data_IF_108612469256
#
_entry.id   IF_108612469256
#
_cell.length_a   1.000
_cell.length_b   1.000
_cell.length_c   1.000
_cell.angle_alpha   90.00
_cell.angle_beta   90.00
_cell.angle_gamma   90.00
#
_symmetry.space_group_name_H-M   'P 1'
#
loop_
_entity.id
_entity.type
_entity.pdbx_description
1 polymer ?
#
# COMPACT_ATOMS: atom_id res chain seq x y z
N UNK A 1 0.36 -10.55 12.04
CA UNK A 1 1.67 -11.39 12.52
C UNK A 1 1.38 -12.39 14.01
N UNK A 2 0.76 -11.43 14.81
CA UNK A 2 0.12 -11.45 16.06
C UNK A 2 -0.70 -12.31 16.57
N UNK A 3 -1.84 -12.96 15.31
CA UNK A 3 -2.33 -14.23 15.73
C UNK A 3 -1.79 -15.38 15.66
N UNK A 4 -2.29 -15.94 16.70
CA UNK A 4 -2.38 -17.56 16.84
C UNK A 4 -1.76 -18.76 16.06
N UNK A 5 -2.65 -18.44 14.78
CA UNK A 5 -2.95 -19.30 14.13
C UNK A 5 -1.83 -19.20 12.61
N UNK A 6 -0.59 -17.51 13.11
CA UNK A 6 0.21 -17.65 11.69
C UNK A 6 0.96 -19.03 11.18
N UNK A 7 1.16 -19.66 12.14
CA UNK A 7 2.27 -20.45 11.60
C UNK A 7 1.53 -21.47 10.72
N UNK A 8 0.34 -21.90 10.94
CA UNK A 8 -0.77 -22.95 10.20
C UNK A 8 -0.64 -21.83 9.02
N UNK A 9 -1.13 -20.60 9.04
CA UNK A 9 -1.08 -19.73 7.49
C UNK A 9 -0.13 -19.89 7.00
N UNK A 10 1.52 -19.72 7.08
CA UNK A 10 2.23 -19.54 6.69
C UNK A 10 2.86 -20.87 5.63
N UNK A 11 2.10 -21.84 5.87
CA UNK A 11 2.60 -23.33 5.34
C UNK A 11 1.47 -23.41 4.12
N UNK A 12 -0.17 -22.97 4.32
CA UNK A 12 -1.12 -23.27 3.11
C UNK A 12 -0.81 -23.19 1.78
N UNK A 13 0.48 -22.90 1.31
CA UNK A 13 0.83 -22.97 -0.03
C UNK A 13 1.61 -23.93 -0.21
N UNK A 14 2.28 -24.67 0.89
CA UNK A 14 3.50 -25.35 0.66
C UNK A 14 3.22 -26.75 -0.08
N UNK A 15 4.18 -26.85 -0.80
CA UNK A 15 3.94 -28.45 -1.57
C UNK A 15 4.46 -29.86 -0.63
N UNK A 16 4.52 -29.65 0.36
CA UNK A 16 4.48 -30.63 1.86
C UNK A 16 3.42 -30.97 2.08
N UNK A 17 3.12 -32.38 2.84
CA UNK A 17 2.00 -32.88 3.24
C UNK A 17 0.30 -33.15 2.14
N UNK A 18 -0.68 -32.96 3.42
CA UNK A 18 -1.44 -33.51 2.15
C UNK A 18 -2.21 -32.37 1.74
N UNK A 19 -3.04 -32.67 0.99
CA UNK A 19 -3.91 -31.63 0.17
C UNK A 19 -4.91 -30.81 1.02
N UNK A 20 -5.70 -31.82 1.95
CA UNK A 20 -6.69 -31.29 3.45
C UNK A 20 -6.02 -30.31 3.70
N UNK A 21 -5.11 -29.95 4.09
CA UNK A 21 -4.55 -28.89 4.65
C UNK A 21 -4.06 -27.91 4.23
N UNK A 22 -4.19 -27.79 2.71
CA UNK A 22 -3.41 -26.81 1.45
C UNK A 22 -4.74 -26.04 1.34
N UNK A 23 -4.58 -25.00 0.57
CA UNK A 23 -5.24 -23.88 0.08
C UNK A 23 -4.53 -23.03 -1.28
N UNK A 24 -4.21 -23.96 -1.97
CA UNK A 24 -3.36 -23.40 -2.78
C UNK A 24 -3.54 -22.27 -3.92
N UNK A 25 -4.99 -22.12 -4.37
CA UNK A 25 -5.31 -21.39 -5.01
C UNK A 25 -6.04 -19.93 -3.94
N UNK A 26 -5.86 -20.18 -2.97
CA UNK A 26 -5.90 -18.81 -2.30
C UNK A 26 -4.40 -17.64 -2.36
N UNK A 27 -4.32 -16.55 -2.77
CA UNK A 27 -3.27 -15.51 -2.43
C UNK A 27 -3.54 -15.01 -1.28
N UNK A 28 -2.08 -14.71 -0.32
CA UNK A 28 -2.65 -14.13 0.59
C UNK A 28 -0.76 -13.27 0.72
N UNK A 29 -1.15 -12.10 2.09
CA UNK A 29 0.26 -11.85 2.56
C UNK A 29 -0.14 -11.68 4.02
N UNK A 30 1.88 -11.66 4.78
CA UNK A 30 1.13 -11.58 6.17
C UNK A 30 1.80 -10.05 6.63
N UNK A 31 0.83 -9.40 7.05
CA UNK A 31 1.31 -8.11 7.60
C UNK A 31 2.05 -8.10 8.65
N UNK A 32 3.19 -7.22 8.88
CA UNK A 32 4.34 -6.68 9.64
C UNK A 32 4.34 -5.86 10.23
N UNK A 33 3.99 -5.76 11.45
CA UNK A 33 4.27 -4.30 11.98
C UNK A 33 5.85 -4.27 12.61
N UNK A 34 6.49 -2.63 13.26
CA UNK A 34 7.05 -2.11 13.43
C UNK A 34 7.90 -2.86 14.75
N UNK A 35 7.11 -3.30 15.57
CA UNK A 35 7.09 -4.07 17.00
C UNK A 35 7.61 -5.58 16.25
N UNK A 36 7.11 -6.11 15.76
CA UNK A 36 7.62 -7.20 15.37
C UNK A 36 9.16 -7.16 14.21
N UNK A 37 9.38 -6.13 14.01
CA UNK A 37 10.93 -5.80 13.44
C UNK A 37 11.75 -5.90 14.72
N UNK A 38 11.41 -4.91 16.05
CA UNK A 38 12.57 -4.79 16.43
C UNK A 38 12.30 -5.71 17.33
N UNK A 39 11.59 -6.59 17.99
CA UNK A 39 11.80 -7.60 18.18
C UNK A 39 12.88 -8.64 18.00
N UNK A 40 12.97 -8.77 16.43
CA UNK A 40 13.39 -9.82 15.59
C UNK A 40 14.89 -9.43 15.88
N UNK A 41 14.98 -7.98 15.44
CA UNK A 41 16.64 -7.19 16.13
C UNK A 41 17.33 -7.45 17.34
N UNK A 42 16.44 -7.39 18.47
CA UNK A 42 16.39 -7.54 19.75
C UNK A 42 16.93 -9.15 19.97
N UNK A 43 15.70 -10.05 19.44
CA UNK A 43 16.06 -11.21 19.12
C UNK A 43 15.29 -11.96 20.76
N UNK A 44 13.96 -11.21 20.33
CA UNK A 44 13.02 -11.31 21.82
C UNK A 44 11.62 -11.86 21.09
N UNK A 45 10.75 -12.07 22.02
CA UNK A 45 9.75 -13.18 21.17
C UNK A 45 8.86 -12.20 21.06
N UNK A 46 8.30 -13.07 20.13
CA UNK A 46 6.38 -12.61 20.15
C UNK A 46 5.62 -13.53 20.55
N UNK A 47 4.46 -12.52 21.07
CA UNK A 47 3.47 -13.36 21.33
C UNK A 47 2.03 -13.15 20.71
N UNK A 48 1.58 -14.62 20.56
CA UNK A 48 0.56 -14.83 19.66
C UNK A 48 -0.74 -14.76 20.43
N UNK A 49 -2.17 -13.99 20.03
CA UNK A 49 -3.05 -14.29 20.52
C UNK A 49 -4.62 -14.42 19.82
N UNK A 50 -5.39 -15.30 20.16
CA UNK A 50 -6.80 -15.05 19.77
C UNK A 50 -7.19 -13.96 19.55
N UNK A 51 -7.51 -13.27 18.46
CA UNK A 51 -8.98 -12.21 18.36
C UNK A 51 -10.01 -11.81 19.52
N UNK A 52 -10.42 -12.50 19.92
CA UNK A 52 -11.45 -12.77 20.74
C UNK A 52 -10.85 -12.70 21.82
N UNK A 53 -10.10 -13.00 22.50
CA UNK A 53 -9.09 -12.69 23.76
C UNK A 53 -8.65 -11.61 23.98
N UNK A 54 -8.13 -10.44 23.19
CA UNK A 54 -7.44 -9.27 22.92
C UNK A 54 -8.49 -8.10 22.25
N UNK A 55 -9.46 -7.56 22.73
CA UNK A 55 -10.54 -6.58 22.13
C UNK A 55 -9.67 -5.43 21.45
N UNK A 56 -10.06 -4.88 20.14
CA UNK A 56 -9.25 -3.85 19.81
C UNK A 56 -8.12 -3.98 19.20
N UNK A 57 -7.18 -5.08 19.36
CA UNK A 57 -6.03 -5.06 18.62
C UNK A 57 -6.08 -5.35 17.32
N UNK A 58 -6.58 -5.69 16.71
CA UNK A 58 -7.44 -5.80 15.19
C UNK A 58 -7.09 -4.34 14.83
N UNK A 59 -8.28 -3.85 15.30
CA UNK A 59 -8.55 -2.29 15.02
C UNK A 59 -7.35 -1.66 14.91
N UNK A 60 -6.32 -1.65 16.23
CA UNK A 60 -5.31 -0.82 16.38
C UNK A 60 -4.05 -1.37 15.54
N UNK A 61 -3.84 -2.36 15.09
CA UNK A 61 -3.18 -2.72 13.92
C UNK A 61 -2.52 -1.93 12.84
N UNK A 62 -1.30 -1.85 12.72
CA UNK A 62 -0.94 -0.72 12.10
C UNK A 62 -1.07 0.74 12.66
N UNK A 63 -1.49 1.13 13.48
CA UNK A 63 -1.70 2.53 14.30
C UNK A 63 -0.37 2.55 15.13
N UNK A 64 -0.68 4.05 15.47
CA UNK A 64 0.18 4.10 16.70
C UNK A 64 0.31 3.63 18.10
N UNK A 65 -1.57 3.06 18.63
CA UNK A 65 -1.65 2.55 19.61
C UNK A 65 -1.66 1.08 19.50
N UNK A 66 -0.90 0.69 18.38
CA UNK A 66 -1.10 -1.16 18.65
C UNK A 66 0.16 -1.40 19.74
N UNK A 67 1.08 -0.42 19.48
CA UNK A 67 2.29 -1.55 20.56
C UNK A 67 2.04 -1.13 22.03
N UNK A 68 1.24 -0.30 22.39
CA UNK A 68 1.00 0.34 24.23
C UNK A 68 -0.18 -1.52 24.20
N UNK A 69 -1.27 -1.38 23.16
CA UNK A 69 -2.40 -1.95 23.51
C UNK A 69 -1.88 -3.55 23.22
N UNK A 70 -0.86 -4.27 22.62
CA UNK A 70 -0.30 -5.19 22.55
C UNK A 70 0.71 -5.53 23.69
N UNK A 71 1.55 -4.85 23.80
CA UNK A 71 2.33 -4.80 25.24
C UNK A 71 1.55 -5.17 26.85
N UNK A 72 0.28 -4.50 26.69
CA UNK A 72 -0.79 -4.18 27.66
C UNK A 72 -1.39 -5.62 27.64
N UNK A 73 -1.95 -6.37 26.90
CA UNK A 73 -2.45 -7.83 26.31
C UNK A 73 -1.06 -8.67 26.80
N UNK A 74 0.12 -8.88 26.16
CA UNK A 74 1.05 -9.38 26.20
C UNK A 74 1.55 -9.67 27.82
N UNK A 75 1.61 -8.35 28.75
CA UNK A 75 1.52 -8.74 30.44
C UNK A 75 0.51 -9.06 31.00
N UNK A 76 -0.39 -9.55 30.44
CA UNK A 76 -2.11 -9.88 31.23
C UNK A 76 -1.87 -11.25 31.06
N UNK A 77 -1.58 -11.86 32.61
CA UNK A 77 -1.23 -13.05 32.69
C UNK A 77 -2.72 -14.16 32.73
N UNK A 78 -3.71 -13.30 32.81
CA UNK A 78 -5.13 -13.92 32.90
C UNK A 78 -5.75 -14.17 31.25
N UNK A 79 -5.04 -13.43 30.10
CA UNK A 79 -5.29 -13.96 28.49
C UNK A 79 -4.60 -14.73 28.34
N UNK A 80 -4.94 -15.75 27.78
CA UNK A 80 -4.44 -17.37 26.67
C UNK A 80 -3.47 -16.48 25.30
N UNK A 81 -2.35 -17.19 25.67
CA UNK A 81 -1.16 -16.91 24.53
C UNK A 81 -0.12 -18.19 24.77
N UNK A 82 0.36 -17.93 23.15
CA UNK A 82 1.69 -18.20 23.43
C UNK A 82 2.88 -17.69 22.98
N UNK A 83 4.07 -17.77 23.13
CA UNK A 83 5.28 -17.10 22.63
C UNK A 83 5.82 -17.52 21.96
N UNK A 84 6.47 -17.34 21.10
CA UNK A 84 7.69 -17.87 19.43
C UNK A 84 8.42 -16.76 19.95
N UNK A 85 9.63 -17.23 19.13
CA UNK A 85 10.85 -16.58 18.93
C UNK A 85 10.66 -16.07 17.85
N UNK A 86 10.70 -14.39 17.30
CA UNK A 86 10.12 -13.51 16.72
C UNK A 86 11.53 -13.94 15.26
N UNK A 87 12.81 -14.70 15.44
CA UNK A 87 13.73 -14.99 14.61
C UNK A 87 13.31 -16.02 14.17
N UNK A 88 12.78 -17.27 14.50
CA UNK A 88 12.20 -18.29 14.26
C UNK A 88 11.26 -18.32 13.33
N UNK A 89 10.01 -17.49 14.00
CA UNK A 89 9.31 -17.41 12.69
C UNK A 89 9.33 -16.67 11.71
N UNK A 90 10.18 -15.97 11.51
CA UNK A 90 10.67 -14.92 10.12
C UNK A 90 11.38 -15.75 9.29
N UNK A 91 12.17 -16.98 10.05
CA UNK A 91 13.03 -18.04 9.16
C UNK A 91 11.98 -18.48 8.68
N UNK A 92 10.74 -19.37 8.97
CA UNK A 92 10.04 -19.80 8.80
C UNK A 92 9.42 -19.32 7.71
N UNK A 93 8.90 -18.16 7.80
CA UNK A 93 8.06 -17.17 6.74
C UNK A 93 9.30 -16.96 5.28
N UNK A 94 10.40 -16.46 5.60
CA UNK A 94 11.24 -16.83 4.50
C UNK A 94 11.44 -18.02 3.07
N UNK A 95 11.68 -19.06 4.52
CA UNK A 95 11.76 -19.92 4.32
C UNK A 95 10.35 -20.88 3.13
N UNK A 96 9.63 -20.26 3.56
CA UNK A 96 8.19 -20.18 2.79
C UNK A 96 8.10 -19.99 1.52
N UNK A 97 8.64 -18.28 1.95
CA UNK A 97 8.39 -17.43 0.69
C UNK A 97 9.36 -17.64 -0.47
N UNK A 98 10.98 -18.15 -0.02
CA UNK A 98 11.39 -19.25 -1.07
C UNK A 98 11.32 -19.94 -2.07
N UNK A 99 10.93 -20.96 -0.80
CA UNK A 99 10.54 -22.85 -1.49
C UNK A 99 8.70 -22.11 -2.44
N UNK A 100 8.14 -21.47 -1.90
CA UNK A 100 6.71 -20.96 -2.97
C UNK A 100 6.91 -19.96 -3.94
N UNK A 101 7.16 -18.94 -3.76
CA UNK A 101 7.37 -17.81 -4.99
C UNK A 101 6.03 -16.57 -4.37
N UNK A 102 5.61 -17.22 -3.55
CA UNK A 102 4.04 -16.60 -3.08
C UNK A 102 3.16 -16.12 -2.19
N UNK A 103 4.08 -15.65 -1.27
CA UNK A 103 3.87 -15.11 0.27
C UNK A 103 4.72 -13.66 -0.16
N UNK A 104 3.56 -12.90 -0.03
CA UNK A 104 3.97 -11.41 0.39
C UNK A 104 3.90 -11.34 1.48
N UNK A 105 4.89 -9.59 1.68
CA UNK A 105 4.68 -9.21 2.89
C UNK A 105 4.70 -7.59 3.31
N UNK A 106 3.63 -7.37 3.83
CA UNK A 106 2.92 -5.86 3.83
C UNK A 106 3.29 -5.47 5.13
N UNK A 107 4.34 -4.41 5.14
CA UNK A 107 4.69 -3.32 6.53
C UNK A 107 3.42 -2.46 6.59
N UNK A 108 3.01 -2.79 7.14
CA UNK A 108 1.81 -2.20 7.72
C UNK A 108 1.18 -1.20 8.48
N UNK A 109 2.48 -0.52 9.30
CA UNK A 109 3.18 0.61 9.94
C UNK A 109 2.99 2.02 8.65
N UNK A 110 3.48 1.28 7.95
CA UNK A 110 4.73 1.96 6.70
C UNK A 110 3.28 2.24 5.94
N UNK A 111 2.64 1.22 5.50
CA UNK A 111 1.37 1.69 4.32
C UNK A 111 0.35 2.79 5.15
N UNK A 112 0.03 2.94 6.67
CA UNK A 112 -0.84 4.06 7.33
C UNK A 112 0.28 5.25 7.36
N UNK A 113 1.35 5.27 7.62
CA UNK A 113 2.46 6.03 8.41
C UNK A 113 2.65 7.32 6.95
N UNK A 114 2.87 6.59 5.73
CA UNK A 114 3.59 7.32 4.16
C UNK A 114 1.82 7.08 3.41
N UNK A 115 0.64 7.00 3.71
CA UNK A 115 -0.39 6.89 2.70
C UNK A 115 -0.86 8.66 2.89
N UNK A 116 -1.59 8.84 2.28
CA UNK A 116 -2.04 9.98 1.61
C UNK A 116 -3.27 10.56 1.88
N UNK A 117 -4.16 9.04 2.38
CA UNK A 117 -5.52 9.27 3.49
C UNK A 117 -5.11 9.22 4.62
N UNK A 118 -6.06 9.79 5.49
CA UNK A 118 -6.34 9.97 6.91
C UNK A 118 -7.09 8.37 7.38
N UNK A 119 -7.89 7.85 6.57
CA UNK A 119 -8.32 6.97 6.58
C UNK A 119 -7.58 5.21 6.63
N UNK A 120 -7.42 4.31 7.61
CA UNK A 120 -6.77 3.43 8.17
C UNK A 120 -6.76 2.58 6.46
N UNK A 121 -5.72 2.01 6.11
CA UNK A 121 -5.56 1.56 5.11
C UNK A 121 -5.11 -0.10 6.02
N UNK A 122 -6.01 -1.32 5.77
CA UNK A 122 -6.46 -2.05 6.49
C UNK A 122 -5.92 -3.41 5.41
N UNK A 123 -5.72 -3.63 4.70
CA UNK A 123 -5.14 -4.71 3.13
C UNK A 123 -5.00 -3.95 2.10
N UNK A 124 -4.33 -4.57 1.29
CA UNK A 124 -4.00 -4.93 -0.05
C UNK A 124 -4.24 -5.43 -0.80
N UNK A 125 -4.38 -5.40 -2.68
CA UNK A 125 -4.43 -6.22 -3.21
C UNK A 125 -3.46 -6.97 -3.42
N UNK A 126 -3.62 -8.31 -4.70
CA UNK A 126 -2.82 -9.53 -4.66
C UNK A 126 -1.06 -9.10 -4.54
N UNK A 127 -1.17 -8.46 -5.60
CA UNK A 127 0.62 -7.66 -6.20
C UNK A 127 1.13 -6.99 -4.61
N UNK A 128 0.43 -6.27 -4.08
CA UNK A 128 0.77 -5.80 -2.31
C UNK A 128 1.08 -4.04 -2.99
N UNK A 129 0.62 -3.73 -4.15
CA UNK A 129 0.87 -2.24 -4.74
C UNK A 129 -0.22 -1.05 -4.57
N UNK A 130 -1.37 -1.71 -3.97
CA UNK A 130 -2.59 -0.92 -4.01
C UNK A 130 -2.71 -0.45 -2.09
N UNK A 131 -2.17 0.39 -1.59
CA UNK A 131 -2.68 0.98 -0.85
C UNK A 131 -3.43 1.94 -0.01
N UNK A 132 -4.68 1.37 -0.51
CA UNK A 132 -6.46 2.27 -0.27
C UNK A 132 -6.73 2.08 0.95
N UNK A 133 -7.40 2.80 1.45
CA UNK A 133 -8.87 2.14 2.69
C UNK A 133 -9.71 1.62 2.06
N UNK A 134 -10.30 0.60 2.60
CA UNK A 134 -11.47 -0.58 2.57
C UNK A 134 -12.58 -0.16 3.81
N UNK A 135 -13.95 -0.48 3.30
CA UNK A 135 -14.44 -0.58 4.30
C UNK A 135 -15.19 -2.01 4.43
N UNK A 136 -15.27 -2.68 5.36
CA UNK A 136 -16.51 -3.38 5.16
C UNK A 136 -17.73 -3.74 4.89
N UNK A 137 -18.30 -4.71 3.91
CA UNK A 137 -19.72 -4.91 3.73
C UNK A 137 -20.48 -5.81 4.24
N UNK A 138 -21.65 -5.63 4.93
CA UNK A 138 -22.36 -6.63 5.12
C UNK A 138 -23.53 -7.21 4.43
N UNK A 139 -23.73 -6.74 3.04
CA UNK A 139 -24.24 -7.72 2.15
C UNK A 139 -24.17 -6.62 0.80
N UNK A 140 -24.23 -7.57 -0.44
CA UNK A 140 -23.14 -7.23 -2.11
C UNK A 140 -23.59 -5.58 -2.46
N UNK A 141 -25.17 -5.30 -1.68
CA UNK A 141 -25.24 -3.98 -2.14
C UNK A 141 -25.30 -2.77 -1.05
N UNK A 142 -24.85 -3.06 0.20
CA UNK A 142 -24.32 -2.31 1.07
C UNK A 142 -23.49 -0.89 0.75
N UNK A 143 -24.59 0.16 0.55
CA UNK A 143 -24.09 1.42 0.36
C UNK A 143 -23.30 1.96 1.08
N UNK A 144 -22.79 1.44 2.01
CA UNK A 144 -21.70 2.61 2.85
C UNK A 144 -20.16 1.45 2.93
N UNK A 145 -20.12 0.43 2.55
CA UNK A 145 -18.84 -0.46 2.23
C UNK A 145 -17.96 0.87 1.34
N UNK A 146 -16.64 -0.05 1.43
CA UNK A 146 -15.77 0.36 0.51
C UNK A 146 -15.01 -0.93 -0.05
N UNK A 147 -14.64 -1.04 -1.48
CA UNK A 147 -14.11 -1.94 -2.05
C UNK A 147 -13.21 -0.90 -3.28
N UNK A 148 -11.85 -0.96 -2.74
CA UNK A 148 -11.03 -0.23 -3.24
C UNK A 148 -10.33 -0.79 -4.84
N UNK A 149 -10.72 0.36 -6.06
CA UNK A 149 -10.24 -0.79 -7.47
C UNK A 149 -9.04 -0.04 -7.51
N UNK A 150 -7.88 -0.35 -9.01
CA UNK A 150 -7.32 -0.58 -9.12
C UNK A 150 -7.35 0.62 -10.71
N UNK A 151 -7.22 1.77 -11.06
CA UNK A 151 -7.40 2.62 -11.81
C UNK A 151 -6.31 2.68 -12.27
N UNK A 152 -5.29 2.16 -13.41
CA UNK A 152 -4.07 2.24 -14.00
C UNK A 152 -3.47 2.78 -15.06
N UNK A 153 -2.53 3.59 -15.10
CA UNK A 153 -1.93 3.52 -16.51
C UNK A 153 -0.19 3.65 -15.93
N UNK A 154 0.54 3.36 -17.18
CA UNK A 154 1.78 3.65 -17.22
C UNK A 154 1.83 4.63 -18.47
N UNK A 155 3.29 5.72 -17.99
CA UNK A 155 4.33 6.42 -19.44
C UNK A 155 5.14 5.69 -19.58
N UNK A 156 5.60 5.43 -21.12
CA UNK A 156 6.76 4.84 -21.49
C UNK A 156 8.19 6.19 -21.47
N UNK A 157 8.45 6.09 -20.10
CA UNK A 157 9.72 6.79 -20.38
C UNK A 157 10.76 6.80 -21.28
N UNK A 158 11.15 5.35 -21.63
CA UNK A 158 12.09 5.27 -22.28
C UNK A 158 11.95 5.71 -24.24
N UNK A 159 10.67 6.25 -24.24
CA UNK A 159 10.59 7.22 -25.69
C UNK A 159 10.17 8.62 -25.25
N UNK A 160 10.42 9.05 -24.12
CA UNK A 160 10.78 10.67 -23.92
C UNK A 160 12.30 10.91 -24.46
N UNK A 161 12.54 12.25 -24.73
CA UNK A 161 14.09 12.69 -24.72
C UNK A 161 14.05 13.78 -23.86
N UNK A 162 13.28 14.82 -23.20
CA UNK A 162 13.42 15.42 -22.13
C UNK A 162 12.32 15.45 -21.14
N UNK A 163 12.47 15.99 -20.17
CA UNK A 163 11.56 15.72 -19.42
C UNK A 163 10.28 16.68 -19.33
N UNK A 164 10.70 17.85 -20.04
CA UNK A 164 9.55 18.74 -20.13
C UNK A 164 8.46 18.06 -20.98
N UNK A 165 8.52 17.25 -21.67
CA UNK A 165 7.60 16.35 -22.73
C UNK A 165 6.91 15.21 -21.36
N UNK A 166 6.96 15.65 -19.95
CA UNK A 166 6.61 14.20 -19.27
C UNK A 166 4.60 15.28 -18.83
N UNK A 167 5.08 16.55 -18.95
CA UNK A 167 4.32 17.81 -17.85
C UNK A 167 3.00 17.11 -19.27
N UNK A 168 2.80 17.32 -20.56
CA UNK A 168 1.89 16.90 -21.42
C UNK A 168 1.23 15.39 -20.98
N UNK A 169 2.28 14.37 -20.91
CA UNK A 169 1.91 13.12 -20.89
C UNK A 169 1.02 12.98 -19.63
N UNK A 170 1.81 13.11 -18.49
CA UNK A 170 0.85 13.26 -17.20
C UNK A 170 0.00 14.10 -17.36
N UNK A 171 -0.54 14.95 -18.05
CA UNK A 171 -2.02 15.85 -17.89
C UNK A 171 -3.12 14.98 -18.34
N UNK A 172 -2.62 14.18 -19.94
CA UNK A 172 -3.45 13.30 -20.92
C UNK A 172 -3.69 12.06 -20.37
N UNK A 173 -2.77 11.50 -19.18
CA UNK A 173 -2.88 9.90 -18.16
C UNK A 173 -4.01 10.07 -16.93
N UNK A 174 -4.13 11.59 -16.13
CA UNK A 174 -4.82 12.17 -14.99
C UNK A 174 -5.90 12.14 -15.22
N UNK A 175 -6.02 12.73 -16.75
CA UNK A 175 -7.30 13.59 -17.70
C UNK A 175 -8.23 12.06 -18.22
N UNK A 176 -7.49 10.99 -19.11
CA UNK A 176 -7.71 10.08 -19.05
C UNK A 176 -8.76 8.93 -18.45
N UNK A 177 -7.56 8.37 -16.92
CA UNK A 177 -8.01 7.98 -15.31
C UNK A 177 -9.12 8.63 -15.07
N UNK A 178 -9.19 9.84 -15.18
CA UNK A 178 -10.63 10.57 -14.25
C UNK A 178 -11.78 10.46 -15.29
N UNK A 179 -11.59 10.21 -16.59
CA UNK A 179 -12.64 10.03 -17.64
C UNK A 179 -13.18 8.84 -17.31
N UNK A 180 -12.21 7.65 -17.17
CA UNK A 180 -12.80 6.02 -16.88
C UNK A 180 -13.27 6.12 -15.37
N UNK A 181 -13.23 6.84 -14.57
CA UNK A 181 -13.81 6.49 -13.35
C UNK A 181 -15.41 6.71 -13.64
N UNK A 182 -15.81 7.65 -14.42
CA UNK A 182 -16.98 7.88 -14.51
C UNK A 182 -17.87 7.35 -15.47
N UNK A 183 -17.11 6.53 -16.53
CA UNK A 183 -17.75 5.88 -17.81
C UNK A 183 -17.79 4.17 -17.40
N UNK A 184 -16.77 4.04 -16.48
CA UNK A 184 -16.77 2.23 -16.59
C UNK A 184 -18.23 1.87 -15.26
N UNK A 185 -18.65 0.75 -15.56
CA UNK A 185 -19.85 0.18 -14.83
C UNK A 185 -19.56 -0.59 -13.68
N UNK A 186 -19.93 -0.29 -12.80
CA UNK A 186 -19.48 -0.77 -11.85
C UNK A 186 -20.40 -1.89 -11.06
N UNK A 187 -20.23 -3.40 -10.94
CA UNK A 187 -21.33 -3.83 -10.61
C UNK A 187 -21.19 -4.66 -9.32
N UNK A 188 -20.58 -3.66 -8.07
CA UNK A 188 -20.65 -3.87 -6.85
C UNK A 188 -20.83 -2.46 -5.72
N UNK A 189 -21.86 -2.20 -5.64
CA UNK A 189 -21.73 -0.66 -5.02
C UNK A 189 -20.92 -0.35 -4.37
N UNK A 190 -20.13 -1.12 -3.35
CA UNK A 190 -19.05 -0.67 -2.85
C UNK A 190 -17.65 -0.02 -3.36
N UNK A 191 -17.59 -0.89 -4.53
CA UNK A 191 -16.88 -0.60 -5.41
C UNK A 191 -17.11 0.81 -6.07
N UNK A 192 -18.08 1.40 -6.91
CA UNK A 192 -18.75 2.01 -7.21
C UNK A 192 -17.94 3.56 -6.01
N UNK A 193 -19.05 3.16 -4.79
CA UNK A 193 -18.49 4.42 -3.81
C UNK A 193 -17.02 4.61 -3.34
N UNK A 194 -16.19 3.76 -3.17
CA UNK A 194 -14.70 3.80 -3.09
C UNK A 194 -14.26 4.81 -3.91
N UNK A 195 -14.36 3.93 -5.54
CA UNK A 195 -13.99 4.69 -6.44
C UNK A 195 -14.46 6.21 -6.93
N UNK A 196 -15.57 6.74 -6.85
CA UNK A 196 -16.14 7.74 -7.36
C UNK A 196 -16.09 8.52 -6.69
N UNK A 197 -15.60 8.35 -4.94
CA UNK A 197 -15.79 9.30 -4.08
C UNK A 197 -14.25 9.45 -3.52
N UNK A 198 -13.30 8.76 -3.79
CA UNK A 198 -11.49 8.90 -3.58
C UNK A 198 -10.82 9.60 -4.67
N UNK A 199 -11.58 8.83 -6.03
CA UNK A 199 -10.83 9.45 -7.43
C UNK A 199 -9.88 9.01 -7.47
N UNK A 200 -8.78 7.62 -6.87
CA UNK A 200 -7.58 7.49 -6.45
C UNK A 200 -7.07 6.79 -7.59
N UNK A 201 -6.21 7.84 -8.58
CA UNK A 201 -5.11 7.02 -9.61
C UNK A 201 -3.86 6.45 -9.21
N UNK A 202 -3.25 5.60 -9.87
CA UNK A 202 -2.14 4.94 -9.95
C UNK A 202 -1.63 5.22 -11.42
N UNK A 203 -1.01 5.80 -11.30
CA UNK A 203 0.10 6.28 -12.53
C UNK A 203 1.68 6.33 -12.40
N UNK A 204 1.82 4.92 -13.10
CA UNK A 204 3.32 4.52 -13.03
C UNK A 204 4.02 4.82 -14.30
N UNK A 205 5.57 4.57 -14.21
CA UNK A 205 5.79 4.43 -15.72
C UNK A 205 6.96 3.30 -15.69
N UNK A 206 7.07 2.61 -17.15
CA UNK A 206 7.32 1.57 -17.87
C UNK A 206 8.82 1.89 -18.74
N UNK A 207 10.09 1.25 -19.08
CA UNK A 207 10.94 1.41 -19.98
C UNK A 207 11.98 2.37 -19.25
N UNK A 208 11.93 2.17 -18.02
CA UNK A 208 12.98 2.76 -17.08
C UNK A 208 14.70 2.15 -17.80
N UNK A 209 14.84 1.21 -18.12
CA UNK A 209 15.96 0.35 -18.53
C UNK A 209 16.44 0.84 -19.79
N UNK A 210 15.94 1.16 -20.56
CA UNK A 210 16.13 1.56 -22.14
C UNK A 210 16.17 3.31 -21.72
N UNK A 211 15.56 3.81 -20.93
CA UNK A 211 15.74 5.32 -20.48
C UNK A 211 17.40 5.62 -20.48
N UNK A 212 17.70 4.77 -19.24
CA UNK A 212 19.06 4.95 -18.19
C UNK A 212 20.17 4.27 -19.82
N UNK A 213 19.91 3.79 -20.51
CA UNK A 213 20.01 2.91 -21.91
C UNK A 213 20.85 3.90 -22.38
N UNK A 214 19.71 4.33 -22.94
CA UNK A 214 19.61 5.77 -23.88
C UNK A 214 20.34 6.96 -23.62
N UNK A 215 20.46 7.47 -22.27
CA UNK A 215 21.69 8.10 -21.51
C UNK A 215 22.93 7.32 -21.49
N UNK A 216 23.30 6.23 -21.64
CA UNK A 216 24.81 5.58 -21.63
C UNK A 216 25.25 4.88 -20.12
N UNK A 217 24.16 4.93 -19.61
CA UNK A 217 24.28 4.60 -18.20
C UNK A 217 23.18 3.08 -17.70
N UNK A 218 24.25 2.39 -16.73
CA UNK A 218 23.51 1.30 -16.56
C UNK A 218 23.24 1.54 -14.26
N UNK A 219 22.27 0.30 -13.97
CA UNK A 219 21.71 0.86 -12.96
C UNK A 219 22.42 0.94 -11.72
N UNK A 220 23.88 0.55 -11.78
CA UNK A 220 24.55 0.42 -10.52
C UNK A 220 25.22 1.61 -10.72
N UNK A 221 25.60 2.99 -11.82
CA UNK A 221 25.80 4.00 -12.05
C UNK A 221 25.31 5.09 -11.03
N UNK A 222 26.33 5.90 -10.37
CA UNK A 222 25.59 6.65 -9.55
C UNK A 222 25.00 7.93 -10.38
N UNK A 223 25.87 7.94 -11.54
CA UNK A 223 24.45 8.73 -12.83
C UNK A 223 23.17 8.46 -12.94
N UNK A 224 23.19 7.50 -12.71
CA UNK A 224 21.83 6.51 -13.49
C UNK A 224 21.12 6.79 -12.12
N UNK A 225 21.41 6.92 -10.52
CA UNK A 225 20.48 7.12 -9.91
C UNK A 225 20.35 8.97 -9.65
N UNK A 226 20.82 9.52 -10.08
CA UNK A 226 21.06 11.00 -10.24
C UNK A 226 19.67 11.10 -11.49
N UNK A 227 19.71 10.38 -12.85
CA UNK A 227 18.85 10.76 -13.72
C UNK A 227 17.39 9.88 -13.38
N UNK A 228 17.80 9.26 -12.36
CA UNK A 228 16.23 8.24 -11.70
C UNK A 228 15.41 9.10 -11.15
N UNK A 229 16.42 10.01 -10.19
CA UNK A 229 15.76 11.01 -9.03
C UNK A 229 15.22 12.21 -9.72
N UNK A 230 15.45 12.66 -10.61
CA UNK A 230 14.98 13.61 -11.93
C UNK A 230 13.52 13.24 -12.41
N UNK A 231 13.94 12.46 -12.86
CA UNK A 231 13.01 11.73 -14.19
C UNK A 231 11.77 11.44 -12.71
N UNK A 232 11.90 10.99 -11.25
CA UNK A 232 11.07 10.64 -10.63
C UNK A 232 9.89 11.94 -9.76
N UNK A 233 11.00 12.96 -9.64
CA UNK A 233 10.88 14.39 -8.92
C UNK A 233 9.98 15.29 -10.24
N UNK A 234 10.48 15.18 -11.43
CA UNK A 234 9.70 15.67 -12.25
C UNK A 234 8.25 14.86 -12.82
N UNK A 235 8.20 13.89 -12.72
CA UNK A 235 6.56 12.69 -12.66
C UNK A 235 6.02 13.18 -12.17
N UNK A 236 6.23 13.12 -10.36
CA UNK A 236 5.49 13.19 -9.32
C UNK A 236 4.92 14.77 -9.54
N UNK A 237 5.77 15.47 -10.08
CA UNK A 237 5.17 16.97 -9.59
C UNK A 237 4.49 17.51 -10.92
N UNK A 238 4.81 16.62 -12.42
CA UNK A 238 3.09 17.13 -13.14
C UNK A 238 2.38 16.49 -12.99
N UNK A 239 2.14 15.56 -12.62
CA UNK A 239 1.04 14.42 -11.60
C UNK A 239 0.26 15.56 -10.83
N UNK A 240 0.90 15.85 -9.88
CA UNK A 240 0.37 16.36 -8.89
C UNK A 240 -0.29 18.12 -9.54
N UNK A 241 0.80 18.71 -10.31
CA UNK A 241 0.24 19.84 -11.34
C UNK A 241 -0.91 19.68 -11.69
N UNK A 242 -1.36 18.42 -12.41
CA UNK A 242 -2.01 18.06 -13.25
C UNK A 242 -3.50 17.59 -12.79
N UNK A 243 -3.52 16.86 -11.43
CA UNK A 243 -4.51 16.78 -10.32
C UNK A 243 -4.63 17.72 -10.12
N UNK A 244 -4.21 19.00 -9.66
CA UNK A 244 -4.54 20.31 -8.79
C UNK A 244 -5.41 21.17 -9.81
N UNK A 245 -4.70 21.34 -10.83
CA UNK A 245 -5.36 21.69 -11.98
C UNK A 245 -6.87 21.27 -12.74
N UNK A 246 -6.97 19.93 -12.61
CA UNK A 246 -8.48 19.49 -12.55
C UNK A 246 -9.26 19.61 -11.54
N UNK A 247 -8.94 19.16 -10.58
CA UNK A 247 -9.44 19.59 -8.90
C UNK A 247 -10.04 21.28 -9.04
N UNK A 248 -9.36 22.08 -10.14
CA UNK A 248 -9.88 23.03 -9.83
C UNK A 248 -11.01 23.44 -11.39
N UNK A 249 -11.23 22.77 -12.18
CA UNK A 249 -12.47 22.63 -13.36
C UNK A 249 -13.27 22.23 -12.75
N UNK A 250 -13.02 20.51 -12.45
CA UNK A 250 -14.19 19.97 -11.71
C UNK A 250 -14.23 19.46 -10.52
N UNK A 251 -13.86 20.42 -9.27
CA UNK A 251 -13.95 20.16 -8.68
C UNK A 251 -13.17 19.17 -7.34
N UNK A 252 -13.12 19.36 -6.03
CA UNK A 252 -12.59 18.32 -5.41
C UNK A 252 -13.55 17.18 -5.46
N UNK A 253 -13.00 15.86 -5.70
CA UNK A 253 -13.78 14.31 -5.02
C UNK A 253 -14.12 14.62 -3.35
N UNK A 254 -14.94 14.14 -3.88
CA UNK A 254 -15.48 14.36 -1.86
C UNK A 254 -15.11 13.31 -0.79
N UNK A 255 -13.97 12.66 -1.00
CA UNK A 255 -13.43 12.60 0.33
C UNK A 255 -12.18 13.16 0.33
N UNK A 256 -12.10 13.95 -0.50
CA UNK A 256 -10.48 15.55 -0.30
C UNK A 256 -10.30 15.73 0.92
N UNK A 257 -11.80 15.80 2.04
CA UNK A 257 -11.14 16.12 3.45
C UNK A 257 -10.80 14.43 3.97
N UNK A 258 -10.64 13.62 3.63
CA UNK A 258 -10.03 12.32 4.18
C UNK A 258 -9.04 12.13 3.66
N UNK A 259 -8.23 13.05 3.47
CA UNK A 259 -6.35 12.91 2.91
C UNK A 259 -5.97 14.29 3.27
N UNK A 260 -4.78 13.50 3.65
CA UNK A 260 -3.50 14.27 4.31
C UNK A 260 -3.46 15.65 3.08
N UNK A 261 -3.36 15.37 1.77
CA UNK A 261 -3.95 16.66 0.92
C UNK A 261 -4.83 17.64 1.48
N UNK A 262 -5.82 17.19 2.06
CA UNK A 262 -6.75 18.36 2.34
C UNK A 262 -6.04 19.31 3.57
N UNK A 263 -5.03 18.90 4.34
CA UNK A 263 -3.96 19.27 5.31
C UNK A 263 -3.05 19.93 4.90
N UNK A 264 -2.71 19.70 3.86
CA UNK A 264 -1.35 20.67 2.73
C UNK A 264 0.00 20.03 2.87
N UNK A 265 -0.33 18.37 3.46
CA UNK A 265 0.06 17.46 3.99
C UNK A 265 0.73 16.38 2.42
N UNK A 266 1.85 17.00 1.95
CA UNK A 266 2.30 15.14 0.70
C UNK A 266 2.64 14.02 1.38
N UNK A 267 2.33 12.66 1.14
CA UNK A 267 2.84 11.96 1.62
C UNK A 267 4.24 11.84 0.47
N UNK A 268 5.42 11.21 1.14
CA UNK A 268 6.79 11.34 0.66
C UNK A 268 7.39 12.95 1.01
N UNK A 269 8.03 12.34 1.73
CA UNK A 269 9.44 13.76 2.35
C UNK A 269 9.72 14.70 0.79
N UNK A 270 8.79 15.14 0.43
CA UNK A 270 9.52 16.01 -1.26
C UNK A 270 10.19 17.56 -0.32
N UNK A 271 11.29 17.45 0.37
CA UNK A 271 12.00 18.57 1.01
C UNK A 271 12.62 19.54 -0.06
N UNK A 272 12.42 19.27 -0.93
CA UNK A 272 13.08 19.99 -2.00
C UNK A 272 11.92 20.83 -3.44
N UNK A 273 10.59 19.67 -3.34
CA UNK A 273 9.33 20.43 -3.99
C UNK A 273 8.68 21.62 -3.42
N UNK A 274 9.02 22.88 -3.41
CA UNK A 274 8.24 23.97 -3.46
C UNK A 274 7.30 23.88 -4.22
N UNK A 275 6.01 23.43 -4.12
CA UNK A 275 4.76 23.60 -4.75
C UNK A 275 4.24 24.95 -4.07
N UNK A 276 3.86 26.19 -5.21
CA UNK A 276 3.65 26.84 -4.85
C UNK A 276 2.47 27.06 -4.27
N UNK A 277 2.52 27.16 -2.64
CA UNK A 277 1.40 27.31 -2.00
C UNK A 277 0.93 28.48 -1.77
N UNK A 278 0.51 29.41 -2.77
CA UNK A 278 -0.47 30.20 -3.16
C UNK A 278 -1.51 29.77 -4.28
N UNK A 279 -2.62 29.53 -3.52
CA UNK A 279 -4.08 29.64 -3.78
C UNK A 279 -4.69 30.09 -2.34
N UNK A 280 -4.16 31.90 -1.90
CA UNK A 280 -5.60 32.66 -1.40
C UNK A 280 -6.98 32.47 -1.91
#
# INVERSE_FOLDING_TARGET
>A
IWHKEIQDIIVLKNNKGTEDNRVRKLDYSIQLSKLFYERFITNEKITLFSPHDVPGLYDSFGTEFFDELYVRYENNESIPKTRIDAQELILDLLKERAETGRMYLMNIDHCNSHSSFLDKVNMSNLCQEITLPTKPIQHIDDPDGEIALCILSAINVGKINRLDELEDLCDLSVRGLEELIDYQGYPVKAAENSTKKRRSLGIGFIGLAHYLAKNGEHYDDASAWQLTHDLTEAFQYYLLKSSNQLAKEKGKCEYFERTKYSQGILPVSYTHLTLPTTSK
#
